data_IF_322357660478
#
_entry.id   IF_322357660478
#
_cell.length_a   1.000
_cell.length_b   1.000
_cell.length_c   1.000
_cell.angle_alpha   90.00
_cell.angle_beta   90.00
_cell.angle_gamma   90.00
#
_symmetry.space_group_name_H-M   'P 1'
#
loop_
_entity.id
_entity.type
_entity.pdbx_description
1 polymer ?
#
# COMPACT_ATOMS: atom_id res chain seq x y z
N UNK A 1 12.35 2.24 12.66
CA UNK A 1 12.40 3.42 12.31
C UNK A 1 11.22 4.26 13.37
N UNK A 2 11.33 5.12 13.52
CA UNK A 2 10.90 5.81 15.03
C UNK A 2 9.61 6.72 14.47
N UNK A 3 8.58 6.91 13.81
CA UNK A 3 8.01 7.34 13.22
C UNK A 3 6.46 7.35 14.15
N UNK A 4 6.18 8.29 14.23
CA UNK A 4 5.06 8.28 15.58
C UNK A 4 3.80 8.98 15.22
N UNK A 5 2.57 8.80 14.84
CA UNK A 5 1.87 9.64 14.65
C UNK A 5 1.15 10.53 15.27
N UNK A 6 1.66 10.51 16.20
CA UNK A 6 1.35 10.87 17.71
C UNK A 6 1.54 12.30 18.20
N UNK A 7 2.64 12.37 17.05
CA UNK A 7 3.58 13.58 17.19
C UNK A 7 3.25 14.71 16.77
N UNK A 8 3.36 15.89 16.95
CA UNK A 8 3.13 17.06 16.50
C UNK A 8 4.00 17.05 15.39
N UNK A 9 3.58 17.11 14.14
CA UNK A 9 4.27 17.53 12.74
C UNK A 9 3.96 19.30 12.28
N UNK A 10 5.36 19.50 12.11
CA UNK A 10 5.21 20.91 11.46
C UNK A 10 5.20 21.30 9.98
N UNK A 11 4.57 21.90 9.14
CA UNK A 11 4.50 21.95 8.09
C UNK A 11 6.16 22.38 7.72
N UNK A 12 6.60 22.03 6.83
CA UNK A 12 7.74 22.64 6.45
C UNK A 12 7.74 22.98 4.50
N UNK A 13 7.39 24.66 4.30
CA UNK A 13 6.86 24.72 2.86
C UNK A 13 8.41 24.50 1.72
N UNK A 14 9.35 24.37 2.43
CA UNK A 14 10.87 23.89 1.83
C UNK A 14 10.64 22.51 1.13
N UNK A 15 10.31 21.51 1.86
CA UNK A 15 10.61 20.60 1.79
C UNK A 15 10.15 19.99 0.67
N UNK A 16 10.99 19.00 0.16
CA UNK A 16 10.69 18.62 -1.18
C UNK A 16 10.01 17.17 -0.93
N UNK A 17 8.85 17.22 -1.59
CA UNK A 17 7.66 16.15 -1.49
C UNK A 17 8.62 14.89 -1.99
N UNK A 18 8.87 14.46 -2.71
CA UNK A 18 9.91 13.35 -2.64
C UNK A 18 10.76 13.01 -1.76
N UNK A 19 11.25 13.62 -0.92
CA UNK A 19 11.80 13.24 0.42
C UNK A 19 10.81 12.67 1.59
N UNK A 20 9.40 12.67 1.00
CA UNK A 20 8.49 12.08 2.03
C UNK A 20 8.55 10.56 2.27
N UNK A 21 8.81 9.83 3.35
CA UNK A 21 8.43 8.14 3.24
C UNK A 21 7.70 7.54 2.87
N UNK A 22 7.48 7.09 2.07
CA UNK A 22 6.48 6.22 1.08
C UNK A 22 6.44 5.00 1.57
N UNK A 23 6.45 5.13 3.24
CA UNK A 23 6.29 3.56 3.85
C UNK A 23 5.21 4.09 4.96
N UNK A 24 4.70 5.58 5.02
CA UNK A 24 3.75 6.28 5.76
C UNK A 24 2.57 5.49 5.68
N UNK A 25 1.67 5.26 4.58
CA UNK A 25 0.35 4.39 4.77
C UNK A 25 0.10 2.95 4.86
N UNK A 26 1.67 2.46 4.68
CA UNK A 26 1.46 1.35 5.00
C UNK A 26 1.83 1.19 6.82
N UNK A 27 2.31 2.25 7.52
CA UNK A 27 2.02 2.20 8.98
C UNK A 27 0.74 2.59 9.31
N UNK A 28 0.31 3.75 8.62
CA UNK A 28 -0.91 3.89 8.58
C UNK A 28 -2.11 3.35 8.71
N UNK A 29 -2.32 2.83 7.87
CA UNK A 29 -3.10 1.73 7.76
C UNK A 29 -2.95 0.21 7.83
N UNK A 30 -1.96 0.36 8.36
CA UNK A 30 -1.60 -1.53 8.85
C UNK A 30 -1.55 -0.86 10.79
N UNK A 31 -0.66 -0.50 11.13
CA UNK A 31 -0.20 -0.47 12.43
C UNK A 31 -0.88 0.30 13.40
N UNK A 32 -1.28 1.73 12.60
CA UNK A 32 -1.59 2.77 13.63
C UNK A 32 -3.36 3.36 12.81
N UNK A 33 -3.92 2.22 12.37
CA UNK A 33 -5.55 2.09 11.81
C UNK A 33 -6.39 2.65 12.74
N UNK A 34 -6.36 2.72 13.74
CA UNK A 34 -7.42 2.81 14.83
C UNK A 34 -7.50 4.49 14.87
N UNK A 35 -5.84 4.85 15.67
CA UNK A 35 -5.73 5.88 15.02
C UNK A 35 -6.17 6.67 14.40
N UNK A 36 -6.35 6.13 13.20
CA UNK A 36 -6.46 7.11 11.71
C UNK A 36 -8.38 7.01 11.73
N UNK A 37 -8.78 6.33 12.44
CA UNK A 37 -10.66 6.05 12.28
C UNK A 37 -10.34 7.27 13.47
N UNK A 38 -10.16 7.24 14.61
CA UNK A 38 -11.02 7.89 15.89
C UNK A 38 -10.41 9.87 15.35
N UNK A 39 -9.09 9.94 14.36
CA UNK A 39 -8.95 11.13 13.99
C UNK A 39 -9.65 11.73 13.00
N UNK A 40 -9.79 10.45 12.19
CA UNK A 40 -10.67 11.11 11.10
C UNK A 40 -11.98 10.86 11.00
N UNK A 41 -12.75 10.50 12.00
CA UNK A 41 -14.32 10.05 11.82
C UNK A 41 -15.03 10.28 10.64
N UNK A 42 -14.75 11.23 9.50
CA UNK A 42 -16.01 11.82 8.87
C UNK A 42 -14.95 11.06 7.70
N UNK A 43 -14.24 10.22 7.46
CA UNK A 43 -13.03 9.30 6.56
C UNK A 43 -13.60 8.05 6.77
N UNK A 44 -14.51 7.27 5.66
CA UNK A 44 -14.61 6.00 5.92
C UNK A 44 -13.51 5.12 5.00
N UNK A 45 -13.01 4.39 5.32
CA UNK A 45 -11.60 3.10 5.06
C UNK A 45 -12.77 1.84 4.01
N UNK A 46 -13.15 2.17 2.64
CA UNK A 46 -13.93 1.58 1.86
C UNK A 46 -13.20 -0.34 1.38
N UNK A 47 -11.40 0.35 1.00
CA UNK A 47 -10.81 -0.65 1.04
C UNK A 47 -9.30 -0.44 1.22
N UNK A 48 -9.33 -1.49 1.55
CA UNK A 48 -7.74 -1.92 2.52
C UNK A 48 -6.92 -2.97 1.62
N UNK A 49 -6.43 -2.95 0.49
CA UNK A 49 -5.85 -4.33 -0.67
C UNK A 49 -4.12 -3.93 -0.23
N UNK A 50 -3.66 -4.83 -0.42
CA UNK A 50 -2.10 -5.04 -0.82
C UNK A 50 -2.26 -5.70 -2.22
N UNK A 51 -1.37 -5.42 -3.33
CA UNK A 51 -1.31 -5.18 -4.29
C UNK A 51 0.55 -5.75 -4.95
N UNK A 52 0.49 -6.81 -6.25
CA UNK A 52 1.35 -6.81 -6.87
C UNK A 52 3.02 -7.73 -5.77
N UNK A 53 2.42 -8.68 -5.71
CA UNK A 53 2.94 -9.34 -4.71
C UNK A 53 4.28 -10.33 -5.47
N UNK A 54 4.03 -10.31 -7.00
CA UNK A 54 4.73 -11.06 -7.98
C UNK A 54 4.48 -10.21 -8.88
N UNK A 55 3.51 -9.59 -9.46
CA UNK A 55 3.26 -9.42 -10.65
C UNK A 55 3.80 -8.27 -11.19
N UNK A 56 4.51 -7.40 -10.51
CA UNK A 56 5.11 -6.01 -10.76
C UNK A 56 7.01 -6.66 -10.87
N UNK A 57 7.12 -7.09 -10.17
CA UNK A 57 8.44 -8.13 -9.86
C UNK A 57 9.11 -8.73 -10.89
N UNK A 58 8.10 -8.98 -11.65
CA UNK A 58 7.90 -10.05 -12.66
C UNK A 58 7.83 -9.59 -14.27
N UNK A 59 7.20 -8.85 -14.13
CA UNK A 59 7.27 -7.75 -15.44
C UNK A 59 8.13 -6.85 -15.88
N UNK A 60 9.40 -7.49 -14.60
CA UNK A 60 10.34 -6.00 -14.78
C UNK A 60 10.17 -4.50 -14.86
N UNK A 61 8.95 -4.09 -14.18
CA UNK A 61 8.56 -2.96 -14.04
C UNK A 61 9.30 -1.66 -15.38
N UNK A 62 10.40 -1.42 -15.35
CA UNK A 62 10.71 -0.02 -16.51
C UNK A 62 11.78 -0.64 -17.64
N UNK A 63 11.73 -2.01 -17.33
CA UNK A 63 13.10 -2.77 -18.11
C UNK A 63 12.73 -3.40 -19.37
N UNK A 64 13.22 -3.60 -20.15
CA UNK A 64 12.63 -3.98 -21.69
C UNK A 64 12.28 -5.92 -21.60
N UNK A 65 12.58 -6.31 -20.59
CA UNK A 65 12.48 -7.73 -20.57
C UNK A 65 11.33 -7.95 -19.80
N UNK A 66 10.64 -8.87 -19.66
CA UNK A 66 9.27 -9.66 -18.77
C UNK A 66 9.35 -10.50 -18.18
N UNK A 67 9.49 -11.06 -17.32
CA UNK A 67 9.14 -12.91 -16.87
C UNK A 67 8.08 -13.01 -17.10
N UNK A 68 7.05 -12.50 -17.18
CA UNK A 68 5.77 -12.86 -17.60
C UNK A 68 5.38 -12.63 -19.00
N UNK A 69 5.11 -13.95 -19.46
CA UNK A 69 4.01 -13.97 -21.11
C UNK A 69 2.98 -13.09 -20.46
N UNK A 70 2.22 -12.20 -21.56
CA UNK A 70 1.07 -11.15 -21.82
C UNK A 70 0.07 -11.85 -21.48
N UNK A 71 0.10 -12.83 -21.70
CA UNK A 71 -1.54 -13.78 -22.00
C UNK A 71 -1.65 -14.21 -20.47
N UNK A 72 -0.73 -14.61 -19.48
CA UNK A 72 -0.68 -14.92 -18.20
C UNK A 72 -0.74 -13.55 -17.01
N UNK A 73 -0.96 -12.79 -16.97
CA UNK A 73 -0.65 -11.30 -16.59
C UNK A 73 -2.30 -11.31 -16.02
N UNK A 74 -3.13 -11.73 -16.18
CA UNK A 74 -4.77 -11.54 -16.26
C UNK A 74 -4.52 -12.88 -14.70
N UNK A 75 -4.00 -14.10 -15.00
CA UNK A 75 -3.95 -15.51 -14.31
C UNK A 75 -3.17 -15.13 -12.81
N UNK A 76 -2.04 -14.88 -13.30
CA UNK A 76 -1.18 -14.36 -12.30
C UNK A 76 -1.84 -13.32 -11.25
N UNK A 77 -2.60 -12.22 -10.99
CA UNK A 77 -2.83 -11.25 -10.84
C UNK A 77 -4.17 -12.19 -9.99
N UNK A 78 -4.97 -12.75 -11.05
CA UNK A 78 -6.18 -13.53 -10.09
C UNK A 78 -5.85 -14.47 -8.74
N UNK A 79 -4.34 -15.12 -9.14
CA UNK A 79 -3.64 -15.89 -8.19
C UNK A 79 -3.32 -15.19 -6.78
N UNK A 80 -3.18 -13.76 -7.18
CA UNK A 80 -2.20 -12.72 -6.26
C UNK A 80 -3.81 -11.88 -5.52
N UNK A 81 -4.56 -11.41 -6.15
CA UNK A 81 -5.70 -11.45 -5.04
C UNK A 81 -6.53 -12.80 -4.23
N UNK A 82 -6.21 -14.01 -4.66
CA UNK A 82 -6.74 -14.80 -4.04
C UNK A 82 -5.86 -15.46 -2.76
N UNK A 83 -4.47 -15.34 -2.43
CA UNK A 83 -3.51 -15.18 -1.73
C UNK A 83 -3.76 -13.98 -0.81
N UNK A 84 -3.94 -13.09 -1.22
CA UNK A 84 -4.30 -11.66 -0.24
C UNK A 84 -5.67 -11.83 0.47
N UNK A 85 -6.69 -12.54 -0.77
CA UNK A 85 -7.88 -13.05 0.51
C UNK A 85 -7.84 -13.98 1.40
N UNK A 86 -7.39 -14.88 1.00
CA UNK A 86 -6.62 -16.07 2.03
C UNK A 86 -5.71 -15.86 3.09
N UNK A 87 -4.32 -14.57 3.18
CA UNK A 87 -3.86 -14.47 4.11
C UNK A 87 -3.14 -13.31 4.07
N UNK A 88 -4.06 -12.53 4.64
CA UNK A 88 -4.30 -11.18 4.22
C UNK A 88 -3.04 -10.46 5.22
N UNK A 89 -2.63 -11.32 6.02
CA UNK A 89 -1.36 -10.56 7.04
C UNK A 89 -0.29 -10.91 5.94
N UNK A 90 -0.33 -11.53 4.88
CA UNK A 90 1.12 -11.64 4.36
C UNK A 90 1.27 -10.59 3.08
N UNK A 91 0.12 -9.71 2.86
CA UNK A 91 0.28 -8.36 1.94
C UNK A 91 1.44 -7.58 3.10
N UNK A 92 1.45 -7.02 4.04
CA UNK A 92 2.37 -6.07 4.53
C UNK A 92 3.87 -6.48 4.87
N UNK A 93 3.97 -7.74 4.24
CA UNK A 93 5.25 -8.08 4.26
C UNK A 93 6.03 -8.65 2.60
N UNK A 94 5.18 -8.57 2.01
CA UNK A 94 5.36 -9.69 0.79
C UNK A 94 4.74 -8.49 -0.31
N UNK A 95 4.26 -7.99 -0.17
CA UNK A 95 3.35 -6.79 -1.42
C UNK A 95 4.37 -5.51 -1.38
N UNK A 96 4.28 -5.42 -3.09
CA UNK A 96 5.10 -4.23 -3.31
C UNK A 96 4.36 -3.03 -2.72
N UNK A 97 2.80 -2.61 -3.15
CA UNK A 97 2.23 -1.74 -2.83
C UNK A 97 0.87 -1.72 -2.26
N UNK A 98 0.56 -0.62 -1.70
CA UNK A 98 -0.87 -0.48 -0.73
C UNK A 98 -1.77 0.08 -1.76
N UNK A 99 -3.03 0.00 -2.21
CA UNK A 99 -3.96 0.57 -2.59
C UNK A 99 -4.98 0.57 -1.13
N UNK A 100 -5.77 1.94 -0.60
CA UNK A 100 -6.56 2.82 0.27
C UNK A 100 -7.40 3.50 -0.69
N UNK A 101 -8.66 2.97 -0.50
CA UNK A 101 -10.03 4.15 -1.00
C UNK A 101 -10.76 4.59 0.61
N UNK A 102 -10.62 5.57 0.37
CA UNK A 102 -11.55 6.24 1.73
C UNK A 102 -12.20 7.45 1.25
N UNK A 103 -13.51 7.03 1.58
CA UNK A 103 -14.96 7.99 1.42
C UNK A 103 -15.25 9.00 1.90
N UNK A 104 -15.48 10.03 1.83
CA UNK A 104 -16.02 11.26 2.78
C UNK A 104 -17.21 11.10 2.56
N UNK A 105 -17.97 11.39 4.39
CA UNK A 105 -19.36 11.19 4.98
C UNK A 105 -19.35 12.74 4.50
#
# INVERSE_FOLDING_TARGET
MKWNPMEKCFIDPQKDPYDSNQGMPTLLFGKYLEFFKDKFPSLILLEHSWMSIFGYQLSGGCQAWSLIPGRLVNHLLKIERRIQKKFPFLGGIIAFRLKIVLEKK
#
